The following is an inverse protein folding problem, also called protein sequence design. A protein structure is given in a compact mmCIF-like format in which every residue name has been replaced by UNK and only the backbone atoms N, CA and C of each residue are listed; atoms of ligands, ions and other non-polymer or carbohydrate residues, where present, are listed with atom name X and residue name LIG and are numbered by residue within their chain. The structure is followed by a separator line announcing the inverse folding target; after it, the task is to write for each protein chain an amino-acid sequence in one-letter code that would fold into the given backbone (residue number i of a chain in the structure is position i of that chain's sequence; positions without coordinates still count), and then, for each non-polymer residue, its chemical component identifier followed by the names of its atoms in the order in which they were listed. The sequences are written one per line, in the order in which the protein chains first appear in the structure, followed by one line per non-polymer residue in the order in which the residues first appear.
data_IF_881012795370
#
_entry.id   IF_881012795370
#
_cell.length_a   1.000
_cell.length_b   1.000
_cell.length_c   1.000
_cell.angle_alpha   90.00
_cell.angle_beta   90.00
_cell.angle_gamma   90.00
#
_symmetry.space_group_name_H-M   'P 1'
#
loop_
_entity.id
_entity.type
_entity.pdbx_description
1 polymer ?
#
# COMPACT_ATOMS: atom_id res chain seq x y z
N UNK A 1 -25.93 -22.91 -19.25
CA UNK A 1 -26.87 -21.57 -20.06
C UNK A 1 -26.88 -20.68 -18.37
N UNK A 2 -26.33 -20.03 -17.48
CA UNK A 2 -26.33 -19.00 -16.53
C UNK A 2 -27.43 -18.07 -16.49
N UNK A 3 -28.42 -19.15 -15.66
CA UNK A 3 -29.85 -17.37 -15.55
C UNK A 3 -29.47 -16.37 -15.26
N UNK A 4 -29.51 -15.44 -15.90
CA UNK A 4 -29.20 -13.62 -15.77
C UNK A 4 -29.63 -13.30 -14.04
N UNK A 5 -30.18 -13.61 -13.05
CA UNK A 5 -30.74 -13.84 -12.10
C UNK A 5 -29.52 -14.28 -11.04
N UNK A 6 -28.88 -15.17 -11.48
CA UNK A 6 -27.30 -15.62 -10.50
C UNK A 6 -26.69 -15.14 -10.74
N UNK A 7 -26.32 -14.01 -11.95
CA UNK A 7 -25.25 -13.62 -12.40
C UNK A 7 -24.90 -12.29 -10.84
N UNK A 8 -26.07 -11.79 -10.29
CA UNK A 8 -25.99 -10.63 -10.09
C UNK A 8 -25.96 -11.03 -8.34
N UNK A 9 -26.20 -12.54 -7.96
CA UNK A 9 -26.50 -13.34 -6.53
C UNK A 9 -24.90 -13.38 -6.51
N UNK A 10 -23.99 -13.94 -7.44
CA UNK A 10 -22.83 -14.09 -7.34
C UNK A 10 -21.93 -13.46 -7.00
N UNK A 11 -22.70 -11.89 -7.79
CA UNK A 11 -21.34 -11.01 -7.62
C UNK A 11 -21.82 -9.96 -5.77
N UNK A 12 -23.22 -10.42 -5.32
CA UNK A 12 -23.69 -10.17 -4.09
C UNK A 12 -22.76 -10.95 -2.98
N UNK A 13 -22.56 -12.17 -3.46
CA UNK A 13 -21.90 -12.87 -2.45
C UNK A 13 -20.28 -12.53 -2.51
N UNK A 14 -19.54 -12.31 -3.94
CA UNK A 14 -18.35 -11.75 -3.88
C UNK A 14 -18.36 -10.47 -3.21
N UNK A 15 -18.93 -9.81 -3.12
CA UNK A 15 -19.11 -8.43 -2.54
C UNK A 15 -18.88 -8.53 -1.20
N UNK A 16 -19.79 -9.41 -0.60
CA UNK A 16 -19.70 -9.48 0.61
C UNK A 16 -18.22 -10.01 1.21
N UNK A 17 -17.70 -11.59 0.18
CA UNK A 17 -16.73 -11.49 0.92
C UNK A 17 -15.29 -10.60 0.72
N UNK A 18 -15.56 -10.12 0.23
CA UNK A 18 -14.40 -8.23 -0.70
C UNK A 18 -14.77 -7.60 0.90
N UNK A 19 -15.92 -7.07 1.10
CA UNK A 19 -16.29 -6.62 2.91
C UNK A 19 -15.32 -7.26 3.74
N UNK A 20 -15.12 -8.56 4.03
CA UNK A 20 -14.59 -9.33 4.69
C UNK A 20 -13.39 -9.72 4.89
N UNK A 21 -12.74 -9.76 3.47
CA UNK A 21 -11.44 -9.38 3.24
C UNK A 21 -10.58 -8.39 4.06
N UNK A 22 -11.66 -7.55 3.26
CA UNK A 22 -11.37 -5.47 3.92
C UNK A 22 -10.93 -4.98 5.19
N UNK A 23 -11.82 -6.23 5.82
CA UNK A 23 -11.66 -6.25 7.83
C UNK A 23 -10.41 -6.80 8.16
N UNK A 24 -10.13 -7.89 7.71
CA UNK A 24 -9.50 -8.90 7.78
C UNK A 24 -7.69 -8.21 7.57
N UNK A 25 -7.67 -7.66 6.56
CA UNK A 25 -6.99 -6.75 6.29
C UNK A 25 -6.58 -5.27 7.03
N UNK A 26 -7.57 -4.83 7.63
CA UNK A 26 -7.74 -3.63 8.41
C UNK A 26 -7.15 -3.66 9.72
N UNK A 27 -7.39 -4.93 10.27
CA UNK A 27 -7.06 -5.78 11.79
C UNK A 27 -5.53 -6.07 11.47
N UNK A 28 -5.22 -7.15 10.32
CA UNK A 28 -3.69 -7.25 9.96
C UNK A 28 -2.96 -5.93 9.59
N UNK A 29 -2.78 -5.03 9.45
CA UNK A 29 -2.86 -3.49 9.14
C UNK A 29 -2.18 -2.90 10.39
N UNK A 30 -3.46 -3.01 11.35
CA UNK A 30 -3.57 -2.63 12.45
C UNK A 30 -2.04 -3.29 13.43
N UNK A 31 -2.36 -4.73 13.53
CA UNK A 31 -1.38 -5.09 14.34
C UNK A 31 -0.08 -5.68 13.46
N UNK A 32 0.31 -4.35 12.78
CA UNK A 32 1.53 -4.55 12.04
C UNK A 32 1.98 -6.02 11.19
N UNK A 33 0.85 -6.68 11.04
CA UNK A 33 1.12 -8.16 10.58
C UNK A 33 1.15 -7.89 8.78
N UNK A 34 1.85 -7.27 8.40
CA UNK A 34 2.13 -7.14 6.88
C UNK A 34 2.37 -8.41 6.28
N UNK A 35 2.56 -9.69 6.76
CA UNK A 35 2.56 -11.21 5.86
C UNK A 35 1.69 -11.87 5.94
N UNK A 36 0.43 -11.09 6.87
CA UNK A 36 -0.86 -11.28 6.28
C UNK A 36 -1.80 -10.51 5.03
N UNK A 37 -1.30 -9.12 5.74
CA UNK A 37 -1.87 -8.23 4.43
C UNK A 37 -1.47 -8.33 2.63
N UNK A 38 0.09 -8.84 2.99
CA UNK A 38 -0.28 -9.08 1.55
C UNK A 38 -0.22 -10.50 0.78
N UNK A 39 -0.43 -11.45 1.87
CA UNK A 39 -0.80 -12.83 1.79
C UNK A 39 -2.48 -12.34 1.37
N UNK A 40 -3.40 -11.13 1.44
CA UNK A 40 -5.19 -11.10 1.30
C UNK A 40 -4.60 -10.27 -0.44
N UNK A 41 -3.93 -10.01 -0.66
CA UNK A 41 -3.65 -9.11 -1.93
C UNK A 41 -4.32 -9.73 -3.09
N UNK A 42 -3.49 -11.41 -3.27
CA UNK A 42 -3.94 -12.00 -4.55
C UNK A 42 -5.31 -12.19 -4.40
N UNK A 43 -6.00 -12.67 -3.33
CA UNK A 43 -7.69 -12.94 -3.32
C UNK A 43 -8.00 -11.60 -3.54
N UNK A 44 -7.96 -10.27 -2.87
CA UNK A 44 -8.68 -9.49 -3.58
C UNK A 44 -8.38 -8.91 -4.56
N UNK A 45 -7.60 -9.06 -5.10
CA UNK A 45 -7.43 -9.00 -6.78
C UNK A 45 -8.13 -10.02 -8.09
N UNK A 46 -8.51 -11.10 -6.93
CA UNK A 46 -9.13 -11.74 -7.85
C UNK A 46 -11.02 -11.99 -7.62
N UNK A 47 -11.24 -11.36 -6.79
CA UNK A 47 -12.55 -10.69 -6.67
C UNK A 47 -13.23 -9.58 -7.02
N UNK A 48 -12.03 -8.15 -7.32
CA UNK A 48 -11.91 -7.01 -7.47
C UNK A 48 -12.59 -7.85 -9.11
N UNK A 49 -11.32 -8.81 -10.19
CA UNK A 49 -11.67 -8.91 -11.47
C UNK A 49 -12.89 -9.31 -11.73
N UNK A 50 -13.49 -10.62 -10.80
CA UNK A 50 -15.13 -11.11 -11.09
C UNK A 50 -16.08 -10.06 -10.81
N UNK A 51 -16.12 -9.30 -9.85
CA UNK A 51 -16.70 -8.15 -9.81
C UNK A 51 -16.83 -7.17 -10.90
N UNK A 52 -15.66 -6.72 -11.69
CA UNK A 52 -15.50 -6.20 -12.83
C UNK A 52 -16.27 -6.93 -13.96
N UNK A 53 -15.96 -8.03 -13.82
CA UNK A 53 -16.61 -8.60 -15.19
C UNK A 53 -18.09 -8.81 -14.95
N UNK A 54 -19.04 -8.89 -14.06
CA UNK A 54 -20.18 -9.19 -13.40
C UNK A 54 -20.59 -7.80 -13.88
N UNK A 55 -20.13 -6.80 -13.57
CA UNK A 55 -20.88 -5.55 -13.80
C UNK A 55 -20.18 -4.99 -14.96
N UNK A 56 -19.65 -5.44 -15.87
CA UNK A 56 -19.62 -5.25 -17.84
C UNK A 56 -20.49 -5.36 -17.85
N UNK A 57 -21.03 -7.05 -18.07
CA UNK A 57 -21.55 -8.21 -18.18
C UNK A 57 -23.61 -7.34 -17.88
N UNK A 58 -23.92 -7.29 -16.62
CA UNK A 58 -24.43 -5.75 -16.53
C UNK A 58 -24.80 -5.10 -17.27
N UNK A 59 -24.05 -3.99 -17.68
CA UNK A 59 -23.50 -2.89 -18.70
C UNK A 59 -24.40 -3.13 -19.94
N UNK A 60 -23.30 -4.32 -20.71
CA UNK A 60 -23.64 -4.85 -21.73
C UNK A 60 -25.17 -5.31 -21.96
N UNK A 61 -25.70 -5.79 -21.20
CA UNK A 61 -27.52 -6.22 -21.45
C UNK A 61 -28.10 -5.16 -20.61
N UNK A 62 -28.51 -4.47 -20.04
CA UNK A 62 -28.59 -2.82 -19.78
C UNK A 62 -28.86 -2.35 -21.62
N UNK A 63 -27.81 -2.72 -22.01
CA UNK A 63 -27.64 -1.60 -23.66
C UNK A 63 -28.43 -2.44 -24.73
N UNK A 64 -28.57 -3.97 -24.61
CA UNK A 64 -29.42 -4.99 -25.29
C UNK A 64 -30.23 -5.30 -25.15
N UNK A 65 -31.16 -5.20 -23.75
CA UNK A 65 -32.18 -5.31 -24.26
C UNK A 65 -33.04 -4.73 -22.32
N UNK A 66 -34.58 -4.43 -22.20
CA UNK A 66 -35.17 -4.25 -21.63
C UNK A 66 -35.14 -5.17 -19.96
N UNK A 67 -34.19 -4.88 -19.48
CA UNK A 67 -33.90 -5.89 -18.33
C UNK A 67 -35.35 -5.64 -16.80
N UNK A 68 -35.96 -6.48 -16.68
CA UNK A 68 -36.80 -6.59 -15.37
C UNK A 68 -36.27 -5.47 -14.18
N UNK A 69 -37.54 -5.32 -13.98
CA UNK A 69 -37.72 -4.23 -12.10
C UNK A 69 -36.81 -5.06 -11.18
N UNK A 70 -37.11 -6.63 -11.54
CA UNK A 70 -36.62 -6.99 -9.78
C UNK A 70 -34.72 -7.12 -9.66
N UNK A 71 -34.60 -7.40 -11.53
CA UNK A 71 -32.76 -7.34 -11.25
C UNK A 71 -32.39 -5.91 -11.45
N UNK A 72 -32.86 -4.74 -11.86
CA UNK A 72 -32.35 -3.64 -11.55
C UNK A 72 -32.41 -3.33 -10.21
N UNK A 73 -33.40 -3.72 -9.22
CA UNK A 73 -33.45 -3.63 -7.75
C UNK A 73 -32.21 -4.68 -6.76
N UNK A 74 -31.56 -5.42 -7.93
CA UNK A 74 -30.87 -6.25 -7.07
C UNK A 74 -29.35 -5.47 -7.60
N UNK A 75 -29.57 -4.89 -8.70
CA UNK A 75 -28.23 -4.08 -9.16
C UNK A 75 -27.95 -3.19 -8.38
N UNK A 76 -29.06 -2.21 -7.88
CA UNK A 76 -28.97 -0.77 -7.23
C UNK A 76 -28.42 -1.66 -5.67
N UNK A 77 -28.62 -2.97 -5.45
CA UNK A 77 -28.55 -3.59 -4.00
C UNK A 77 -26.99 -3.47 -3.97
N UNK A 78 -26.55 -4.00 -5.17
CA UNK A 78 -25.23 -4.56 -5.47
C UNK A 78 -24.33 -3.29 -5.52
N UNK A 79 -24.44 -2.47 -6.15
CA UNK A 79 -23.84 -0.88 -6.02
C UNK A 79 -23.60 -0.04 -4.90
N UNK A 80 -24.85 -0.55 -3.70
CA UNK A 80 -24.86 0.56 -2.47
C UNK A 80 -23.57 -1.06 -1.67
N UNK A 81 -23.87 -2.11 -2.04
CA UNK A 81 -22.56 -3.13 -1.00
C UNK A 81 -21.17 -2.55 -1.69
N UNK A 82 -21.24 -2.29 -3.06
CA UNK A 82 -19.48 -1.88 -3.50
C UNK A 82 -19.26 -0.48 -3.23
N UNK A 83 -20.37 0.57 -2.12
CA UNK A 83 -19.94 1.39 -2.11
C UNK A 83 -19.43 1.65 -0.42
N UNK A 84 -19.86 0.66 0.64
CA UNK A 84 -19.55 0.25 1.78
C UNK A 84 -18.08 -0.21 1.49
N UNK A 85 -17.64 -1.24 0.02
CA UNK A 85 -16.83 -1.79 0.20
C UNK A 85 -15.23 -0.81 -0.03
N UNK A 86 -15.72 0.16 -1.12
CA UNK A 86 -15.02 1.33 -1.24
C UNK A 86 -14.67 2.16 0.07
N UNK A 87 -15.37 2.24 0.38
CA UNK A 87 -15.51 3.31 2.19
C UNK A 87 -14.57 2.33 3.31
N UNK A 88 -14.61 0.67 3.38
CA UNK A 88 -13.89 -0.07 3.84
C UNK A 88 -12.44 0.02 3.62
N UNK A 89 -12.40 -0.01 2.48
CA UNK A 89 -11.05 0.17 1.46
C UNK A 89 -10.31 0.91 1.58
N UNK A 90 -10.86 2.22 1.23
CA UNK A 90 -10.30 3.76 1.70
C UNK A 90 -9.76 4.25 3.13
N UNK A 91 -10.46 3.33 4.36
CA UNK A 91 -9.86 2.96 5.86
C UNK A 91 -8.47 2.55 5.87
N UNK A 92 -8.77 1.79 4.69
CA UNK A 92 -6.94 0.98 4.79
C UNK A 92 -6.10 1.23 4.62
N UNK A 93 -6.48 2.33 3.32
CA UNK A 93 -5.27 3.23 2.47
C UNK A 93 -5.08 4.38 3.44
N UNK A 94 -5.47 4.79 4.19
CA UNK A 94 -5.50 6.05 5.50
C UNK A 94 -4.95 5.52 6.18
N UNK A 95 -5.02 4.10 6.93
CA UNK A 95 -4.08 3.44 7.98
C UNK A 95 -2.27 3.28 7.50
N UNK A 96 -2.73 3.42 5.98
CA UNK A 96 -1.38 2.61 5.53
C UNK A 96 -0.38 4.14 5.61
N UNK A 97 -0.69 5.08 5.20
CA UNK A 97 0.18 6.31 4.31
C UNK A 97 -0.07 7.04 6.29
N UNK A 98 -0.42 6.84 7.13
CA UNK A 98 -0.15 7.52 8.23
C UNK A 98 1.13 7.00 9.30
N UNK A 99 0.76 5.29 8.65
CA UNK A 99 2.05 4.90 8.79
C UNK A 99 3.20 4.79 8.15
N UNK A 100 3.47 5.22 6.97
CA UNK A 100 4.28 5.41 6.42
C UNK A 100 4.93 6.95 6.56
N UNK A 101 4.07 7.82 6.72
CA UNK A 101 4.31 9.49 6.95
C UNK A 101 5.01 9.14 8.86
N UNK A 102 4.44 8.35 9.53
CA UNK A 102 5.47 8.29 10.50
C UNK A 102 6.74 7.55 11.10
N UNK A 103 6.30 6.43 9.78
CA UNK A 103 8.62 5.98 9.28
C UNK A 103 9.07 6.91 9.13
N UNK A 104 8.81 7.76 8.03
CA UNK A 104 9.42 9.18 7.28
C UNK A 104 9.66 9.96 8.14
N UNK A 105 8.89 10.21 9.58
CA UNK A 105 9.41 11.40 10.36
C UNK A 105 10.29 10.86 10.89
N UNK A 106 10.14 9.49 11.63
CA UNK A 106 11.19 8.88 12.83
C UNK A 106 12.50 8.98 11.90
N UNK A 107 12.23 8.60 10.81
CA UNK A 107 13.75 8.43 9.87
C UNK A 107 14.33 9.76 9.95
N UNK A 108 13.60 10.65 9.39
CA UNK A 108 13.95 12.31 9.73
C UNK A 108 14.40 12.98 11.10
N UNK A 109 14.05 11.97 12.12
CA UNK A 109 14.40 12.87 13.51
C UNK A 109 15.49 12.44 13.70
N UNK A 110 15.83 10.86 13.48
CA UNK A 110 17.21 9.96 13.83
C UNK A 110 18.25 10.04 12.74
N UNK A 111 18.14 11.08 11.45
CA UNK A 111 19.09 11.77 10.67
C UNK A 111 19.23 13.49 10.95
N UNK A 112 18.32 13.92 11.51
CA UNK A 112 18.23 15.63 11.69
C UNK A 112 19.28 16.00 12.60
N UNK A 113 19.49 15.01 13.71
CA UNK A 113 20.33 15.45 14.39
C UNK A 113 22.01 15.55 14.01
N UNK A 114 22.55 14.81 12.67
CA UNK A 114 23.41 14.62 12.35
C UNK A 114 23.85 15.61 11.32
N UNK A 115 24.76 17.09 12.00
CA UNK A 115 24.86 17.94 11.28
C UNK A 115 26.03 17.31 10.14
N UNK A 116 26.26 18.11 8.85
CA UNK A 116 26.97 17.70 8.18
C UNK A 116 28.53 17.90 8.31
N UNK A 117 28.72 18.72 9.41
CA UNK A 117 29.77 19.74 9.73
C UNK A 117 31.24 18.69 10.71
N UNK A 118 30.66 18.01 11.24
CA UNK A 118 31.17 17.55 12.46
C UNK A 118 32.21 16.18 12.06
N UNK A 119 31.78 15.42 10.64
CA UNK A 119 33.02 14.46 11.27
C UNK A 119 34.00 14.14 9.65
N UNK A 120 34.35 15.59 9.48
CA UNK A 120 35.40 15.79 8.59
C UNK A 120 36.84 16.14 9.26
N UNK A 121 36.62 17.29 9.97
CA UNK A 121 37.78 17.87 10.99
C UNK A 121 38.43 16.78 12.25
N UNK A 122 37.67 15.89 12.44
CA UNK A 122 38.26 15.53 13.53
C UNK A 122 39.27 14.10 13.18
N UNK A 123 39.35 13.96 11.78
CA UNK A 123 40.65 12.93 11.27
C UNK A 123 41.23 13.33 10.66
N UNK A 124 41.71 15.05 10.36
CA UNK A 124 42.82 15.73 9.63
C UNK A 124 43.92 16.06 10.77
N UNK A 125 43.82 16.29 12.64
CA UNK A 125 43.79 16.67 13.59
C UNK A 125 44.81 15.92 14.31
N UNK A 126 45.45 14.22 13.70
CA UNK A 126 46.25 13.40 14.33
C UNK A 126 47.34 12.95 13.75
N UNK A 127 46.95 13.17 12.15
CA UNK A 127 48.27 13.16 11.24
C UNK A 127 49.18 12.88 10.53
N UNK A 128 49.41 14.55 10.77
CA UNK A 128 50.61 15.80 10.22
C UNK A 128 51.90 15.70 11.06
N UNK A 129 52.39 15.15 12.01
CA UNK A 129 53.90 15.85 12.38
C UNK A 129 55.02 15.12 11.63
N UNK A 130 54.97 15.58 10.77
CA UNK A 130 56.35 15.19 9.83
C UNK A 130 57.48 15.60 10.16
N UNK A 131 58.43 15.19 10.72
CA UNK A 131 59.79 15.32 11.36
C UNK A 131 60.64 14.33 10.95
N UNK A 132 60.75 14.18 9.98
CA UNK A 132 61.71 13.71 9.30
C UNK A 132 62.63 14.43 8.21
N UNK A 133 64.01 14.86 8.25
CA UNK A 133 64.75 14.47 9.83
C UNK A 133 65.99 15.77 9.40
N UNK A 134 66.69 15.40 10.69
CA UNK A 134 68.30 16.07 10.73
C UNK A 134 69.17 14.91 10.02
N UNK A 135 69.68 15.08 9.48
CA UNK A 135 71.22 14.66 9.28
C UNK A 135 72.37 15.65 9.11
N UNK A 136 73.09 16.36 10.04
CA UNK A 136 74.75 16.88 9.79
C UNK A 136 74.89 16.75 8.23
N UNK A 137 76.12 17.36 7.96
CA UNK A 137 77.55 17.63 8.19
C UNK A 137 78.43 18.57 6.94
N UNK A 138 78.63 19.62 7.74
CA UNK A 138 80.14 19.93 6.99
C UNK A 138 80.43 20.43 5.75
N UNK A 139 80.97 21.71 5.21
CA UNK A 139 81.92 22.16 4.56
C UNK A 139 81.55 21.98 3.35
N UNK A 140 81.75 22.72 2.01
CA UNK A 140 83.09 23.85 1.60
C UNK A 140 82.77 24.77 0.86
N UNK A 141 83.37 26.41 0.72
CA UNK A 141 84.86 26.46 1.89
C UNK A 141 84.26 27.83 2.55
#
# INVERSE_FOLDING_TARGET
MTSPGHQIAAAHEQCSRLKQLLGEEFEALRGRNLDVFEKLQPVKAALLSALAEAAESHQTRLSETTVEPTELLAWDQFRLAMLDCRDLHRRNEILILRKRDAIEGALQALVGDREPTASVDVYDRLGRVSRTGRRNSFLQA
#
